data_IF_366247696530
#
_entry.id   IF_366247696530
#
_cell.length_a   1.000
_cell.length_b   1.000
_cell.length_c   1.000
_cell.angle_alpha   90.00
_cell.angle_beta   90.00
_cell.angle_gamma   90.00
#
_symmetry.space_group_name_H-M   'P 1'
#
loop_
_entity.id
_entity.type
_entity.pdbx_description
1 polymer ?
#
# COMPACT_ATOMS: atom_id res chain seq x y z
N UNK A 1 -6.09 19.98 -11.93
CA UNK A 1 -4.82 19.48 -12.36
C UNK A 1 -4.16 20.51 -12.92
N UNK A 2 -3.49 21.02 -12.40
CA UNK A 2 -3.25 22.63 -12.94
C UNK A 2 -1.57 22.64 -13.91
N UNK A 3 -1.17 21.69 -13.85
CA UNK A 3 -0.26 21.23 -14.76
C UNK A 3 0.15 20.30 -15.98
N UNK A 4 -1.19 19.67 -16.00
CA UNK A 4 -0.81 18.47 -16.66
C UNK A 4 -0.31 17.01 -16.08
N UNK A 5 -0.02 16.76 -15.14
CA UNK A 5 0.99 15.68 -14.47
C UNK A 5 -0.46 14.68 -14.23
N UNK A 6 0.09 13.22 -14.58
CA UNK A 6 -0.85 12.76 -14.15
C UNK A 6 -0.21 12.07 -13.01
N UNK A 7 -1.30 12.24 -11.71
CA UNK A 7 -1.04 11.54 -10.26
C UNK A 7 -1.26 9.84 -10.90
N UNK A 8 -0.92 9.34 -9.55
CA UNK A 8 -2.09 8.32 -8.72
C UNK A 8 -1.20 8.38 -7.41
N UNK A 9 -2.31 7.45 -6.39
CA UNK A 9 -2.20 6.99 -5.53
C UNK A 9 -1.60 5.77 -5.01
N UNK A 10 -0.86 5.53 -4.42
CA UNK A 10 -0.13 4.17 -3.34
C UNK A 10 -0.34 4.24 -1.99
N UNK A 11 -1.47 3.39 -1.22
CA UNK A 11 -1.60 3.12 -0.51
C UNK A 11 -0.65 2.06 0.24
N UNK A 12 0.61 2.55 1.18
CA UNK A 12 1.80 1.60 1.40
C UNK A 12 2.23 1.92 2.56
N UNK A 13 1.86 1.53 3.73
CA UNK A 13 1.30 0.03 3.55
C UNK A 13 0.09 0.36 4.60
N UNK A 14 -0.66 -0.15 4.29
CA UNK A 14 -2.07 -0.68 4.92
C UNK A 14 -1.47 -1.61 5.73
N UNK A 15 -2.18 -1.63 7.40
CA UNK A 15 -1.49 -2.11 8.19
C UNK A 15 -2.73 -2.62 9.66
N UNK A 16 -3.12 -3.78 9.93
CA UNK A 16 -4.06 -3.99 10.57
C UNK A 16 -4.52 -3.64 11.98
N UNK A 17 -5.60 -3.11 12.05
CA UNK A 17 -6.31 -2.25 13.07
C UNK A 17 -5.37 -0.76 13.01
N UNK A 18 -4.98 -0.40 12.30
CA UNK A 18 -4.62 0.80 11.96
C UNK A 18 -4.57 1.68 11.28
N UNK A 19 -4.40 1.22 9.89
CA UNK A 19 -4.77 2.04 8.62
C UNK A 19 -5.36 1.50 7.61
N UNK A 20 -6.09 0.07 8.48
CA UNK A 20 -7.03 -1.07 7.65
C UNK A 20 -8.83 -0.51 7.75
N UNK A 21 -8.73 0.39 8.76
CA UNK A 21 -10.27 0.96 9.02
C UNK A 21 -11.14 1.59 7.45
N UNK A 22 -12.31 0.78 7.47
CA UNK A 22 -13.19 1.04 6.41
C UNK A 22 -13.32 2.93 5.83
N UNK A 23 -13.25 3.68 6.67
CA UNK A 23 -13.33 4.96 7.27
C UNK A 23 -12.39 5.70 6.57
N UNK A 24 -11.24 5.40 7.00
CA UNK A 24 -9.85 6.09 6.32
C UNK A 24 -9.59 5.37 5.39
N UNK A 25 -9.64 4.41 4.29
CA UNK A 25 -9.75 3.56 3.08
C UNK A 25 -10.60 4.89 2.10
N UNK A 26 -12.21 4.94 3.03
CA UNK A 26 -13.09 5.93 2.09
C UNK A 26 -12.31 7.45 1.86
N UNK A 27 -11.65 7.99 3.05
CA UNK A 27 -12.06 9.04 2.92
C UNK A 27 -10.39 9.12 1.78
N UNK A 28 -9.85 8.22 2.05
CA UNK A 28 -8.25 8.65 1.07
C UNK A 28 -9.12 8.17 -0.70
N UNK A 29 -9.95 7.46 -1.03
CA UNK A 29 -10.92 7.72 -1.70
C UNK A 29 -11.36 8.74 -2.67
N UNK A 30 -12.31 9.15 -1.33
CA UNK A 30 -12.86 10.32 -1.82
C UNK A 30 -12.25 11.42 -2.08
N UNK A 31 -10.99 11.89 -1.13
CA UNK A 31 -10.28 12.82 -1.70
C UNK A 31 -9.70 12.37 -3.35
N UNK A 32 -9.62 11.59 -3.82
CA UNK A 32 -8.78 10.55 -4.86
C UNK A 32 -9.65 11.31 -6.05
N UNK A 33 -11.03 10.81 -5.69
CA UNK A 33 -11.89 11.41 -6.52
C UNK A 33 -12.21 13.01 -6.84
N UNK A 34 -11.61 13.83 -5.57
CA UNK A 34 -12.02 15.37 -5.73
C UNK A 34 -11.12 15.80 -6.33
N UNK A 35 -9.60 15.21 -6.28
CA UNK A 35 -8.47 15.69 -7.12
C UNK A 35 -8.23 14.95 -8.20
N UNK A 36 -9.52 14.02 -9.19
CA UNK A 36 -9.26 13.41 -10.24
C UNK A 36 -8.07 12.36 -10.54
N UNK A 37 -7.85 11.95 -9.81
CA UNK A 37 -7.21 11.09 -9.96
C UNK A 37 -7.47 9.60 -9.93
N UNK A 38 -6.83 8.76 -11.01
CA UNK A 38 -7.68 7.95 -11.84
C UNK A 38 -6.98 6.47 -11.90
N UNK A 39 -5.60 6.31 -10.78
CA UNK A 39 -5.50 5.44 -10.17
C UNK A 39 -5.05 5.27 -9.11
N UNK A 40 -5.50 4.09 -7.97
CA UNK A 40 -4.95 3.96 -7.04
C UNK A 40 -4.73 2.33 -6.57
N UNK A 41 -3.47 2.23 -5.59
CA UNK A 41 -3.15 1.12 -5.26
C UNK A 41 -2.73 0.78 -4.21
N UNK A 42 -2.57 -0.48 -3.59
CA UNK A 42 -2.14 -0.38 -2.04
C UNK A 42 -1.33 -2.24 -1.72
N UNK A 43 -0.52 -1.61 -0.54
CA UNK A 43 -0.20 -2.65 -0.25
C UNK A 43 -0.14 -3.10 1.12
N UNK A 44 0.12 -4.10 1.62
CA UNK A 44 -0.10 -4.99 3.09
C UNK A 44 1.19 -4.86 3.89
N UNK A 45 0.90 -4.39 5.14
CA UNK A 45 2.51 -4.30 5.45
C UNK A 45 3.07 -5.65 5.42
N UNK A 46 4.29 -5.34 5.38
CA UNK A 46 5.49 -6.88 5.40
C UNK A 46 5.64 -6.20 7.24
N UNK A 47 5.38 -7.53 7.80
CA UNK A 47 5.84 -7.55 9.21
C UNK A 47 7.09 -7.94 9.10
N UNK A 48 8.10 -7.26 9.99
CA UNK A 48 9.37 -7.19 10.62
C UNK A 48 9.34 -7.34 12.15
N UNK A 49 10.40 -8.08 12.82
CA UNK A 49 10.41 -7.76 14.24
C UNK A 49 10.51 -6.19 14.65
N UNK A 50 10.98 -5.77 14.24
CA UNK A 50 11.29 -4.14 14.58
C UNK A 50 10.04 -3.33 14.61
N UNK A 51 9.36 -3.88 13.44
CA UNK A 51 7.92 -3.31 13.48
C UNK A 51 6.76 -3.47 14.49
N UNK A 52 6.97 -4.92 13.92
CA UNK A 52 5.92 -5.51 15.15
C UNK A 52 5.68 -5.02 16.52
N UNK A 53 7.31 -5.06 17.30
CA UNK A 53 7.58 -4.87 18.59
C UNK A 53 6.74 -3.03 18.72
N UNK A 54 6.89 -2.19 17.97
CA UNK A 54 6.35 -0.99 17.86
C UNK A 54 4.88 -0.67 17.92
N UNK A 55 4.61 -1.55 16.96
CA UNK A 55 3.30 -1.56 16.90
C UNK A 55 2.18 -2.57 18.04
N UNK A 56 2.98 -3.38 18.43
CA UNK A 56 2.26 -4.10 19.71
C UNK A 56 2.30 -2.73 20.98
N UNK A 57 3.52 -2.11 20.97
CA UNK A 57 3.64 -1.12 21.96
C UNK A 57 2.45 -0.12 22.02
N UNK A 58 2.34 0.23 20.57
CA UNK A 58 0.99 0.97 20.05
C UNK A 58 -0.57 0.62 20.62
N UNK A 59 -0.83 -1.14 20.14
CA UNK A 59 -2.16 -1.20 20.12
C UNK A 59 -1.99 -1.50 21.95
N UNK A 60 -0.81 -1.93 22.50
CA UNK A 60 -1.10 -1.56 24.16
C UNK A 60 -1.31 0.01 24.74
N UNK A 61 -0.67 0.37 24.21
CA UNK A 61 -0.94 2.11 24.96
C UNK A 61 -3.04 2.44 24.21
N UNK A 62 -3.20 2.13 22.82
CA UNK A 62 -4.41 2.08 22.97
C UNK A 62 -5.84 1.23 23.92
N UNK A 63 -5.42 0.02 24.55
CA UNK A 63 -6.16 -1.00 25.17
C UNK A 63 -6.37 -1.85 23.93
N UNK A 64 -5.68 -2.02 22.70
CA UNK A 64 -6.40 -3.20 22.21
C UNK A 64 -5.27 -4.37 22.41
N UNK A 65 -5.46 -5.15 23.48
CA UNK A 65 -4.58 -6.10 23.81
C UNK A 65 -5.28 -7.55 23.21
N UNK A 66 -6.09 -7.19 22.45
CA UNK A 66 -6.73 -8.52 21.64
C UNK A 66 -5.97 -8.59 20.17
N UNK A 67 -5.69 -7.80 19.78
CA UNK A 67 -4.62 -7.48 18.41
C UNK A 67 -3.73 -8.52 18.27
N UNK A 68 -3.19 -8.45 19.25
CA UNK A 68 -1.69 -9.76 19.56
C UNK A 68 -2.45 -11.22 18.49
N UNK A 69 -3.38 -11.27 19.26
CA UNK A 69 -3.99 -12.86 18.92
C UNK A 69 -3.85 -12.86 16.88
N UNK A 70 -5.21 -11.73 16.36
CA UNK A 70 -4.83 -11.39 14.93
C UNK A 70 -3.88 -11.17 14.75
N UNK A 71 -3.03 -10.59 14.90
CA UNK A 71 -1.55 -10.52 14.15
C UNK A 71 -0.71 -11.86 14.14
N UNK A 72 -0.87 -12.92 15.29
CA UNK A 72 -0.52 -14.23 15.14
C UNK A 72 -0.96 -14.90 13.81
N UNK A 73 -2.24 -14.49 13.85
CA UNK A 73 -3.10 -14.90 13.02
C UNK A 73 -3.08 -14.49 11.60
N UNK A 74 -2.99 -13.45 11.41
CA UNK A 74 -2.85 -12.49 10.02
C UNK A 74 -1.35 -13.12 9.19
N UNK A 75 -0.11 -13.00 10.54
CA UNK A 75 1.21 -13.21 9.89
C UNK A 75 1.42 -14.58 10.01
N UNK A 76 0.70 -15.64 10.86
CA UNK A 76 1.10 -16.94 11.06
C UNK A 76 2.48 -16.85 12.00
N UNK A 77 2.29 -16.51 13.16
CA UNK A 77 3.56 -16.22 13.91
C UNK A 77 3.07 -16.56 15.40
N UNK A 78 3.80 -17.15 16.23
CA UNK A 78 3.17 -16.84 17.52
C UNK A 78 4.18 -15.95 18.56
N UNK A 79 4.04 -15.65 19.32
CA UNK A 79 4.89 -14.71 20.43
C UNK A 79 5.77 -15.90 21.24
N UNK A 80 6.98 -15.38 21.08
CA UNK A 80 7.42 -13.87 21.09
C UNK A 80 7.92 -14.24 19.64
N UNK A 81 7.47 -13.19 18.43
CA UNK A 81 7.88 -13.05 16.84
C UNK A 81 9.62 -13.26 17.14
N UNK A 82 10.12 -14.12 16.10
CA UNK A 82 11.65 -13.76 15.82
C UNK A 82 11.80 -13.17 14.96
N UNK A 83 13.75 -12.60 14.91
CA UNK A 83 13.58 -11.97 14.22
C UNK A 83 14.11 -12.27 12.50
N UNK A 84 13.99 -13.55 12.60
CA UNK A 84 14.88 -14.44 11.28
C UNK A 84 14.32 -14.05 9.80
N UNK A 85 12.71 -13.64 9.98
CA UNK A 85 11.79 -13.71 8.72
C UNK A 85 11.33 -12.73 8.54
N UNK A 86 11.25 -11.91 7.22
CA UNK A 86 9.82 -10.73 7.40
C UNK A 86 8.84 -12.07 7.01
N UNK A 87 7.54 -11.21 7.10
CA UNK A 87 5.99 -12.13 7.61
C UNK A 87 5.54 -11.56 6.20
N UNK A 88 5.09 -11.74 5.53
CA UNK A 88 2.90 -11.49 4.63
C UNK A 88 2.28 -11.58 5.57
N UNK A 89 0.88 -10.52 5.50
CA UNK A 89 0.26 -11.45 5.43
C UNK A 89 -0.90 -12.30 4.98
N UNK A 90 -1.74 -13.18 5.65
CA UNK A 90 -2.02 -14.43 5.00
C UNK A 90 -3.18 -13.66 3.80
N UNK A 91 -3.60 -14.88 3.06
CA UNK A 91 -4.10 -14.55 1.59
C UNK A 91 -5.58 -13.90 1.77
N UNK A 92 -6.66 -14.72 3.35
CA UNK A 92 -7.49 -14.07 3.61
C UNK A 92 -7.82 -12.76 3.65
N UNK A 93 -6.67 -12.24 4.59
CA UNK A 93 -6.86 -10.84 4.95
C UNK A 93 -6.51 -10.17 3.98
N UNK A 94 -5.15 -10.38 3.17
CA UNK A 94 -5.40 -9.72 1.98
C UNK A 94 -6.00 -9.22 0.73
N UNK A 95 -6.95 -10.24 0.63
CA UNK A 95 -7.88 -10.58 -0.18
C UNK A 95 -8.65 -9.91 0.16
N UNK A 96 -9.14 -9.93 1.44
CA UNK A 96 -10.58 -9.15 2.28
C UNK A 96 -9.97 -7.55 1.95
N UNK A 97 -8.85 -6.81 2.38
CA UNK A 97 -8.64 -5.56 2.08
C UNK A 97 -8.40 -5.07 0.66
N UNK A 98 -8.17 -5.89 0.20
CA UNK A 98 -7.78 -5.77 -1.49
C UNK A 98 -8.98 -5.25 -1.89
N UNK A 99 -9.87 -6.26 -1.95
CA UNK A 99 -11.32 -6.13 -2.31
C UNK A 99 -12.61 -5.34 -1.88
N UNK A 100 -12.25 -5.00 -0.81
CA UNK A 100 -12.78 -3.34 -0.10
C UNK A 100 -12.21 -2.57 -0.84
N UNK A 101 -11.03 -2.53 -0.87
CA UNK A 101 -10.67 -0.99 -1.99
C UNK A 101 -11.18 -1.26 -3.09
N UNK A 102 -10.81 -2.28 -3.81
CA UNK A 102 -10.87 -2.17 -5.09
C UNK A 102 -13.20 -1.94 -5.38
N UNK A 103 -13.62 -2.04 -4.33
CA UNK A 103 -14.79 -1.86 -4.37
C UNK A 103 -15.40 -0.60 -4.01
N UNK A 104 -14.35 0.06 -2.79
CA UNK A 104 -14.42 1.59 -2.87
C UNK A 104 -14.46 2.71 -4.17
N UNK A 105 -12.80 2.18 -4.79
CA UNK A 105 -12.79 3.18 -5.50
C UNK A 105 -13.24 2.50 -7.51
N UNK A 106 -14.18 1.42 -7.58
CA UNK A 106 -14.74 0.79 -8.19
C UNK A 106 -15.97 2.13 -8.65
N UNK A 107 -16.77 2.41 -7.25
CA UNK A 107 -17.64 3.17 -7.16
C UNK A 107 -17.43 4.76 -7.79
N UNK A 108 -16.48 4.87 -7.42
CA UNK A 108 -16.03 6.24 -8.02
C UNK A 108 -15.30 6.23 -9.63
N UNK A 109 -15.43 5.44 -10.15
CA UNK A 109 -14.58 5.32 -11.33
C UNK A 109 -12.73 5.36 -11.48
N UNK A 110 -12.49 4.88 -10.35
CA UNK A 110 -10.88 4.81 -9.97
C UNK A 110 -10.21 3.08 -10.42
N UNK A 111 -9.45 3.14 -10.94
CA UNK A 111 -8.56 2.04 -11.66
C UNK A 111 -8.07 1.28 -10.62
N UNK A 112 -7.72 0.33 -10.13
CA UNK A 112 -7.14 -0.25 -9.37
C UNK A 112 -5.40 -0.79 -9.86
N UNK A 113 -4.40 -0.55 -9.37
CA UNK A 113 -3.03 -0.62 -10.00
C UNK A 113 -2.56 -0.03 -10.98
N UNK A 114 -0.86 0.05 -11.15
CA UNK A 114 -0.64 0.95 -12.14
C UNK A 114 -0.34 0.34 -13.44
N UNK A 115 -0.51 -1.10 -13.67
CA UNK A 115 0.30 -2.47 -14.49
C UNK A 115 -0.23 -1.47 -16.14
N UNK A 116 -1.12 -0.92 -16.22
CA UNK A 116 -1.43 -0.23 -17.52
C UNK A 116 -0.65 1.06 -17.79
N UNK A 117 -0.58 2.21 -16.27
CA UNK A 117 0.03 2.74 -16.19
C UNK A 117 1.77 2.45 -16.87
N UNK A 118 2.30 1.30 -15.80
CA UNK A 118 3.41 1.26 -15.96
C UNK A 118 4.07 0.69 -17.87
N UNK A 119 2.53 0.06 -17.79
CA UNK A 119 2.53 -0.57 -19.96
C UNK A 119 2.88 0.89 -20.52
N UNK A 120 2.00 1.43 -20.72
CA UNK A 120 2.25 2.50 -21.27
C UNK A 120 3.41 3.65 -21.30
N UNK A 121 3.96 3.53 -20.27
CA UNK A 121 5.56 3.97 -19.67
C UNK A 121 6.42 3.29 -20.65
N UNK A 122 6.39 2.02 -20.24
CA UNK A 122 7.06 1.25 -21.04
C UNK A 122 7.16 1.10 -22.77
N UNK A 123 5.91 1.20 -23.37
CA UNK A 123 5.87 1.75 -25.31
C UNK A 123 6.57 2.96 -25.01
N UNK A 124 6.21 4.00 -23.91
CA UNK A 124 6.33 5.67 -24.39
C UNK A 124 8.03 5.42 -24.75
N UNK A 125 8.65 4.56 -23.83
CA UNK A 125 9.71 4.81 -23.74
C UNK A 125 10.46 4.33 -25.02
N UNK A 126 10.12 3.15 -25.42
CA UNK A 126 10.16 2.89 -26.93
C UNK A 126 10.04 3.87 -27.94
N UNK A 127 9.90 4.83 -27.90
CA UNK A 127 9.30 5.73 -29.06
C UNK A 127 9.79 7.26 -28.80
N UNK A 128 10.19 7.42 -27.69
CA UNK A 128 10.69 8.60 -26.86
C UNK A 128 12.76 8.06 -27.47
N UNK A 129 13.65 8.74 -27.88
CA UNK A 129 14.79 9.10 -28.01
C UNK A 129 14.80 9.58 -26.41
N UNK A 130 15.61 8.49 -25.93
CA UNK A 130 16.02 9.03 -24.68
C UNK A 130 17.27 9.70 -24.72
N UNK A 131 17.57 11.04 -23.84
CA UNK A 131 18.35 12.18 -24.20
C UNK A 131 19.37 11.35 -23.68
N UNK A 132 20.62 10.93 -23.80
CA UNK A 132 22.05 10.80 -23.73
C UNK A 132 22.42 11.09 -22.58
N UNK A 133 21.92 12.46 -22.38
CA UNK A 133 22.68 13.41 -20.80
C UNK A 133 21.55 13.56 -20.01
N UNK A 134 20.77 12.52 -19.34
CA UNK A 134 20.47 12.21 -17.98
C UNK A 134 21.60 11.40 -17.01
N UNK A 135 21.94 11.54 -16.09
CA UNK A 135 22.76 11.12 -15.73
C UNK A 135 21.74 10.00 -14.50
N UNK A 136 22.34 8.51 -14.03
CA UNK A 136 21.67 7.59 -13.99
C UNK A 136 22.33 7.57 -12.28
N UNK A 137 21.63 7.01 -11.30
CA UNK A 137 21.60 7.82 -9.72
C UNK A 137 23.28 6.82 -9.34
N UNK A 138 23.19 6.05 -10.39
CA UNK A 138 23.98 5.02 -10.06
C UNK A 138 26.05 5.71 -11.01
N UNK A 139 25.86 7.12 -11.56
CA UNK A 139 26.89 7.97 -11.93
C UNK A 139 27.44 9.13 -10.77
N UNK A 140 26.22 9.11 -9.76
CA UNK A 140 27.32 9.65 -8.86
C UNK A 140 27.48 8.80 -7.29
N UNK A 141 28.17 7.55 -7.38
CA UNK A 141 28.60 6.81 -6.82
C UNK A 141 29.88 6.59 -6.98
#
# INVERSE_FOLDING_TARGET
>A
MDSGIKCCVNIDPIIPFITDYEDHILSIVDECQQIDIKRVCGSILRLRYDIWIRIKEILQLFGVSWATKEYEMIYGFQEPFLYKYNLSANTTYTDNEFNNLKAEISKKNILFGFNELMQQITESRQTCAISSKQLKLNDFV
#
